data_IF_141281096234
#
_entry.id   IF_141281096234
#
_cell.length_a   1.000
_cell.length_b   1.000
_cell.length_c   1.000
_cell.angle_alpha   90.00
_cell.angle_beta   90.00
_cell.angle_gamma   90.00
#
_symmetry.space_group_name_H-M   'P 1'
#
loop_
_entity.id
_entity.type
_entity.pdbx_description
1 polymer ?
#
# COMPACT_ATOMS: atom_id res chain seq x y z
N UNK A 1 3.25 -4.77 -13.50
CA UNK A 1 1.96 -4.74 -14.75
C UNK A 1 1.25 -3.51 -14.21
N UNK A 2 0.54 -3.09 -13.62
CA UNK A 2 -0.58 -1.72 -13.10
C UNK A 2 0.56 -1.11 -12.26
N UNK A 3 1.24 0.12 -12.93
CA UNK A 3 2.05 1.10 -12.22
C UNK A 3 1.06 1.77 -11.72
N UNK A 4 0.45 2.53 -11.64
CA UNK A 4 -0.61 3.08 -11.02
C UNK A 4 -2.12 2.83 -11.73
N UNK A 5 -3.23 3.42 -11.25
CA UNK A 5 -4.36 3.68 -11.16
C UNK A 5 -5.21 4.68 -11.21
N UNK A 6 -6.02 5.59 -11.73
CA UNK A 6 -6.29 6.71 -11.79
C UNK A 6 -7.72 6.59 -12.14
N UNK A 7 -8.61 7.64 -11.08
CA UNK A 7 -10.02 7.66 -11.12
C UNK A 7 -10.62 8.01 -10.35
N UNK A 8 -12.17 7.79 -10.08
CA UNK A 8 -12.78 8.28 -9.20
C UNK A 8 -13.06 6.96 -7.47
N UNK A 9 -12.92 8.19 -6.58
CA UNK A 9 -12.86 7.36 -5.15
C UNK A 9 -14.39 6.74 -4.80
N UNK A 10 -14.68 5.24 -4.96
CA UNK A 10 -16.32 5.24 -5.23
C UNK A 10 -16.56 4.78 -3.71
N UNK A 11 -15.37 3.95 -2.97
CA UNK A 11 -15.82 2.76 -1.36
C UNK A 11 -14.52 3.00 -1.12
N UNK A 12 -14.69 3.52 -0.10
CA UNK A 12 -13.66 3.38 1.21
C UNK A 12 -13.86 2.36 2.64
N UNK A 13 -13.27 1.82 2.75
CA UNK A 13 -13.53 0.35 3.64
C UNK A 13 -12.71 0.78 4.39
N UNK A 14 -12.46 -0.84 5.45
CA UNK A 14 -11.49 -0.30 6.58
C UNK A 14 -10.15 -0.75 6.39
N UNK A 15 -9.59 -1.43 4.95
CA UNK A 15 -8.53 -2.05 5.26
C UNK A 15 -8.72 -1.70 2.83
N UNK A 16 -9.84 -1.50 2.69
CA UNK A 16 -9.44 -1.53 0.98
C UNK A 16 -10.26 -0.24 0.50
N UNK A 17 -10.08 -0.27 -0.88
CA UNK A 17 -11.05 1.14 -1.54
C UNK A 17 -11.11 0.18 -2.60
N UNK A 18 -12.40 1.33 -3.62
CA UNK A 18 -12.41 0.69 -4.68
C UNK A 18 -12.42 1.96 -5.56
N UNK A 19 -11.65 1.98 -6.39
CA UNK A 19 -11.56 3.12 -7.78
C UNK A 19 -12.56 2.42 -9.21
N UNK A 20 -12.77 4.13 -9.44
CA UNK A 20 -13.68 3.73 -10.36
C UNK A 20 -12.66 3.91 -11.82
N UNK A 21 -12.61 3.47 -12.85
CA UNK A 21 -11.89 3.18 -14.13
C UNK A 21 -12.70 3.51 -15.23
N UNK A 22 -13.27 3.97 -15.68
CA UNK A 22 -14.14 4.07 -16.83
C UNK A 22 -15.83 3.24 -16.67
N UNK A 23 -16.09 3.23 -15.51
CA UNK A 23 -17.04 1.69 -15.09
C UNK A 23 -16.59 0.78 -14.23
N UNK A 24 -15.30 0.46 -14.31
CA UNK A 24 -14.70 -0.74 -13.55
C UNK A 24 -14.20 -0.32 -12.40
N UNK A 25 -14.55 -1.02 -11.19
CA UNK A 25 -14.17 -0.96 -9.80
C UNK A 25 -13.17 -1.69 -9.65
N UNK A 26 -11.90 -1.05 -9.26
CA UNK A 26 -10.88 -1.68 -8.67
C UNK A 26 -10.78 -1.66 -7.68
N UNK A 27 -10.62 -2.92 -6.79
CA UNK A 27 -10.39 -3.21 -5.60
C UNK A 27 -8.64 -3.14 -5.04
N UNK A 28 -8.40 -1.92 -4.13
CA UNK A 28 -7.09 -1.32 -3.86
C UNK A 28 -6.92 -1.85 -2.46
N UNK A 29 -6.10 -2.54 -1.84
CA UNK A 29 -5.50 -2.44 -0.05
C UNK A 29 -4.66 -1.32 0.28
N UNK A 30 -4.81 -0.97 1.12
CA UNK A 30 -4.01 0.33 1.54
C UNK A 30 -4.21 0.56 3.28
N UNK A 31 -2.80 1.55 3.54
CA UNK A 31 -3.30 1.23 4.93
C UNK A 31 -4.14 2.31 5.50
N UNK A 32 -4.20 2.39 6.87
CA UNK A 32 -5.33 3.37 6.73
C UNK A 32 -4.78 4.60 6.87
N UNK A 33 -3.94 5.02 7.25
CA UNK A 33 -2.76 6.05 6.79
C UNK A 33 -3.54 6.42 5.55
N UNK A 34 -3.03 5.82 4.72
CA UNK A 34 -3.05 5.83 3.17
C UNK A 34 -4.81 6.18 2.56
N UNK A 35 -5.44 5.61 3.05
CA UNK A 35 -6.82 5.95 2.77
C UNK A 35 -7.29 7.43 3.35
N UNK A 36 -6.64 7.93 4.40
CA UNK A 36 -7.37 9.17 5.06
C UNK A 36 -6.63 10.19 4.13
N UNK A 37 -5.80 10.08 3.25
CA UNK A 37 -4.76 10.75 2.19
C UNK A 37 -5.58 10.84 1.34
N UNK A 38 -6.52 10.05 0.50
CA UNK A 38 -7.10 10.20 -0.70
C UNK A 38 -8.42 11.30 -0.23
N UNK A 39 -8.74 11.58 0.70
CA UNK A 39 -9.93 12.71 0.84
C UNK A 39 -11.54 11.70 0.59
N UNK A 40 -12.36 12.90 0.07
CA UNK A 40 -13.57 12.23 0.33
C UNK A 40 -14.25 10.83 -0.92
N UNK A 41 -15.19 10.18 -0.88
CA UNK A 41 -15.62 9.58 -2.01
C UNK A 41 -16.05 10.90 -3.02
N UNK A 42 -15.81 10.19 -3.94
CA UNK A 42 -16.11 11.10 -5.66
C UNK A 42 -14.74 11.85 -5.49
N UNK A 43 -13.41 11.79 -4.95
CA UNK A 43 -12.63 12.59 -4.71
C UNK A 43 -11.58 12.06 -6.39
N UNK A 44 -11.30 12.82 -7.66
CA UNK A 44 -10.21 11.83 -8.17
C UNK A 44 -8.62 11.33 -7.39
N UNK A 45 -8.37 10.23 -7.80
CA UNK A 45 -6.98 9.91 -7.00
C UNK A 45 -6.32 9.31 -8.22
N UNK A 46 -5.10 9.46 -8.25
CA UNK A 46 -3.81 8.12 -8.22
C UNK A 46 -3.58 7.38 -7.59
N UNK A 47 -3.26 6.42 -7.49
CA UNK A 47 -3.10 5.41 -6.67
C UNK A 47 -1.55 4.54 -7.30
N UNK A 48 -0.50 4.74 -6.95
CA UNK A 48 0.50 3.40 -6.82
C UNK A 48 0.40 2.38 -6.52
N UNK A 49 0.64 1.52 -7.61
CA UNK A 49 -0.17 0.18 -6.99
C UNK A 49 1.33 -1.19 -7.35
N UNK A 50 1.09 -2.01 -6.61
CA UNK A 50 1.38 -3.47 -6.30
C UNK A 50 0.55 -4.66 -6.84
N UNK A 51 0.72 -4.94 -8.27
CA UNK A 51 0.10 -6.37 -8.41
C UNK A 51 0.29 -7.75 -7.24
N UNK A 52 -0.02 -8.32 -6.47
CA UNK A 52 0.68 -9.41 -5.89
C UNK A 52 -0.54 -10.61 -6.75
N UNK A 53 0.26 -11.85 -7.53
CA UNK A 53 -0.25 -12.73 -8.14
C UNK A 53 0.24 -13.76 -7.49
N UNK A 54 -0.89 -14.57 -6.72
CA UNK A 54 -0.75 -16.31 -6.31
C UNK A 54 -1.27 -16.74 -6.93
N UNK A 55 -1.48 -18.14 -7.14
CA UNK A 55 -1.79 -19.32 -7.24
C UNK A 55 -3.33 -19.22 -7.22
N UNK A 56 -3.86 -19.16 -6.20
CA UNK A 56 -5.37 -19.15 -5.60
C UNK A 56 -5.80 -17.41 -5.45
N UNK A 57 -5.14 -16.67 -5.79
CA UNK A 57 -5.79 -15.11 -5.33
C UNK A 57 -4.65 -13.91 -6.69
N UNK A 58 -5.05 -12.80 -6.74
CA UNK A 58 -4.68 -11.61 -7.45
C UNK A 58 -5.33 -10.69 -5.95
N UNK A 59 -4.44 -9.97 -6.11
CA UNK A 59 -4.87 -8.36 -5.20
C UNK A 59 -3.61 -7.31 -5.54
N UNK A 60 -4.29 -6.06 -5.82
CA UNK A 60 -3.78 -4.69 -5.50
C UNK A 60 -3.60 -3.80 -4.38
N UNK A 61 -2.37 -3.78 -4.25
CA UNK A 61 -2.10 -2.92 -2.72
C UNK A 61 -1.55 -1.44 -3.48
N UNK A 62 -1.88 -0.34 -2.59
CA UNK A 62 -1.93 0.60 -3.36
C UNK A 62 -1.66 1.38 -2.57
N UNK A 63 -0.66 2.81 -2.75
CA UNK A 63 0.33 3.68 -2.40
C UNK A 63 0.11 5.31 -2.74
N UNK A 64 -0.06 6.33 -2.05
CA UNK A 64 -0.33 7.55 -2.77
C UNK A 64 1.43 8.25 -3.30
N UNK A 65 2.34 7.75 -3.00
CA UNK A 65 3.55 7.48 -3.23
C UNK A 65 4.38 6.77 -3.62
N UNK A 66 5.14 6.85 -4.47
CA UNK A 66 6.29 6.04 -5.42
C UNK A 66 6.95 5.69 -4.24
N UNK A 67 7.22 6.36 -3.30
CA UNK A 67 8.12 6.39 -2.18
C UNK A 67 7.46 5.07 -1.38
N UNK A 68 6.06 5.37 -0.94
CA UNK A 68 5.66 4.13 -0.14
C UNK A 68 5.71 2.69 -0.56
N UNK A 69 5.26 2.59 -2.19
CA UNK A 69 5.15 1.70 -2.93
C UNK A 69 6.95 0.81 -2.74
N UNK A 70 7.71 1.99 -3.05
CA UNK A 70 9.28 0.41 -2.63
C UNK A 70 9.28 0.69 -1.49
N UNK A 71 9.34 1.10 -0.52
CA UNK A 71 9.02 0.62 0.96
C UNK A 71 8.54 -0.81 0.89
N UNK A 72 7.36 -0.50 0.82
CA UNK A 72 6.32 -2.19 0.84
C UNK A 72 7.32 -2.83 -0.40
N UNK A 73 7.64 -2.96 -1.35
CA UNK A 73 8.08 -3.74 -2.14
C UNK A 73 9.34 -4.75 -1.14
N UNK A 74 10.63 -3.25 -0.35
CA UNK A 74 11.37 -3.90 0.40
C UNK A 74 11.05 -4.49 1.25
N UNK A 75 10.51 -4.24 1.93
CA UNK A 75 9.21 -5.16 3.10
C UNK A 75 9.41 -6.43 2.72
N UNK A 76 8.38 -6.21 1.67
CA UNK A 76 8.09 -7.94 0.76
C UNK A 76 9.65 -8.29 0.81
N UNK A 77 10.47 -7.99 0.58
CA UNK A 77 11.89 -8.51 0.55
C UNK A 77 12.67 -9.06 1.56
N UNK A 78 12.14 -9.27 3.03
CA UNK A 78 12.05 -9.18 4.00
C UNK A 78 11.80 -10.42 4.36
N UNK A 79 12.66 -11.53 4.67
CA UNK A 79 12.03 -13.15 5.28
C UNK A 79 11.36 -13.28 6.30
N UNK A 80 9.46 -13.74 6.35
CA UNK A 80 8.61 -13.48 6.75
C UNK A 80 8.08 -12.11 7.36
N UNK A 81 8.54 -11.13 6.27
CA UNK A 81 7.14 -10.19 5.83
C UNK A 81 6.06 -10.59 4.73
N UNK A 82 4.82 -10.43 4.86
CA UNK A 82 4.02 -10.96 4.11
C UNK A 82 3.65 -9.46 3.70
N UNK A 83 2.75 -9.65 2.61
CA UNK A 83 1.68 -8.59 2.02
C UNK A 83 1.03 -7.63 3.21
N UNK A 84 0.24 -8.58 4.31
CA UNK A 84 -0.46 -7.47 5.20
C UNK A 84 0.28 -7.44 6.19
N UNK A 85 1.63 -7.62 6.47
CA UNK A 85 2.05 -7.14 7.58
C UNK A 85 3.08 -6.06 6.82
N UNK A 86 3.20 -5.88 5.94
CA UNK A 86 4.06 -4.70 5.51
C UNK A 86 2.90 -3.44 5.57
N UNK A 87 1.89 -4.31 5.14
CA UNK A 87 0.98 -2.63 4.62
C UNK A 87 0.52 -2.36 6.60
N UNK A 88 0.84 -2.96 7.35
CA UNK A 88 0.63 -2.80 8.94
C UNK A 88 1.67 -1.84 9.53
N UNK A 89 3.12 -2.63 9.21
CA UNK A 89 4.67 -1.94 9.56
C UNK A 89 4.07 -0.40 8.79
N UNK A 90 3.69 -0.28 7.39
CA UNK A 90 3.40 0.98 6.41
C UNK A 90 2.82 1.99 7.20
N UNK A 91 1.69 1.63 8.26
CA UNK A 91 0.77 2.42 9.01
C UNK A 91 1.78 3.06 10.37
N UNK A 92 2.75 2.48 10.73
CA UNK A 92 3.23 2.97 11.88
C UNK A 92 5.28 3.35 11.68
N UNK A 93 5.14 3.70 10.24
CA UNK A 93 6.76 4.25 9.77
C UNK A 93 6.37 5.14 8.82
N UNK A 94 7.65 6.50 9.32
CA UNK A 94 7.46 7.07 8.51
C UNK A 94 8.35 6.65 7.03
N UNK A 95 8.48 7.74 5.63
CA UNK A 95 9.15 7.16 4.79
C UNK A 95 10.94 7.35 5.87
N UNK A 96 11.14 8.46 5.95
CA UNK A 96 12.56 9.07 7.22
C UNK A 96 12.33 7.86 7.75
N UNK A 97 11.83 7.32 8.71
CA UNK A 97 12.19 6.51 9.47
C UNK A 97 12.75 5.43 9.15
N UNK A 98 11.86 4.50 7.97
CA UNK A 98 12.40 3.78 7.25
C UNK A 98 13.65 3.68 6.68
N UNK A 99 13.80 4.83 6.20
CA UNK A 99 15.15 4.85 5.75
C UNK A 99 16.26 4.58 6.47
N UNK A 100 16.10 5.26 7.77
CA UNK A 100 16.97 5.15 8.51
C UNK A 100 16.92 3.97 9.28
N UNK A 101 16.12 3.41 9.22
CA UNK A 101 15.77 1.32 9.76
C UNK A 101 16.77 0.88 8.76
N UNK A 102 16.64 1.04 7.43
CA UNK A 102 17.59 0.41 6.04
C UNK A 102 18.87 0.78 6.14
N UNK A 103 19.42 1.97 6.85
CA UNK A 103 20.69 2.32 6.54
C UNK A 103 21.44 1.45 7.89
N UNK A 104 20.42 1.72 8.80
CA UNK A 104 21.36 0.82 9.99
C UNK A 104 21.04 -0.07 10.35
N UNK A 105 20.40 -1.00 9.20
CA UNK A 105 20.42 -2.89 9.41
C UNK A 105 19.37 -2.97 10.07
N UNK A 106 18.92 -1.96 10.62
CA UNK A 106 17.56 -2.53 11.99
C UNK A 106 16.10 -2.61 11.12
N UNK A 107 16.61 -4.30 10.93
CA UNK A 107 15.30 -5.09 10.03
C UNK A 107 14.33 -5.77 11.16
N UNK A 108 15.04 -5.93 11.90
CA UNK A 108 14.69 -6.39 13.46
C UNK A 108 13.45 -5.70 14.02
N UNK A 109 13.70 -4.00 13.97
CA UNK A 109 12.97 -3.40 14.65
C UNK A 109 11.97 -2.96 13.58
N UNK A 110 11.85 -2.97 12.55
CA UNK A 110 10.86 -3.19 11.85
C UNK A 110 9.70 -4.47 11.55
N UNK A 111 10.31 -5.28 11.86
CA UNK A 111 9.79 -6.87 12.13
C UNK A 111 8.65 -6.60 12.99
N UNK A 112 9.22 -6.31 14.16
CA UNK A 112 8.52 -5.96 15.48
C UNK A 112 7.54 -5.06 15.55
N UNK A 113 7.24 -4.07 14.72
CA UNK A 113 6.40 -3.05 14.39
C UNK A 113 4.61 -4.08 14.37
N UNK A 114 3.54 -3.76 14.91
CA UNK A 114 2.53 -4.10 14.69
C UNK A 114 1.82 -4.25 12.96
#
# INVERSE_FOLDING_TARGET
MYAYIKGTLEIKMTDYVVIDVGGLGYKVYMSAIGMEKLGNIGTQVKIHTYLRVREDDMSLYGFNTNEELRMFELLLSVSGVGAKSAIVILSNITPSSFALAVITDDVGKLKKLP
#
